data_IF_951332473184
#
_entry.id   IF_951332473184
#
_cell.length_a   1.000
_cell.length_b   1.000
_cell.length_c   1.000
_cell.angle_alpha   90.00
_cell.angle_beta   90.00
_cell.angle_gamma   90.00
#
_symmetry.space_group_name_H-M   'P 1'
#
loop_
_entity.id
_entity.type
_entity.pdbx_description
1 polymer ?
#
# COMPACT_ATOMS: atom_id res chain seq x y z
N UNK A 1 3.29 -22.20 -9.56
CA UNK A 1 2.99 -21.61 -8.58
C UNK A 1 1.65 -22.00 -8.70
N UNK A 2 0.48 -22.68 -7.74
CA UNK A 2 -0.45 -23.07 -7.82
C UNK A 2 -1.14 -21.71 -6.66
N UNK A 3 -2.26 -20.73 -7.54
CA UNK A 3 -2.46 -19.41 -6.82
C UNK A 3 -3.62 -19.44 -5.76
N UNK A 4 -4.44 -20.60 -5.89
CA UNK A 4 -5.73 -21.23 -5.20
C UNK A 4 -6.80 -20.37 -5.86
N UNK A 5 -7.88 -20.94 -5.41
CA UNK A 5 -8.83 -20.12 -5.93
C UNK A 5 -9.36 -19.06 -5.84
N UNK A 6 -9.24 -18.06 -6.61
CA UNK A 6 -9.47 -16.73 -6.59
C UNK A 6 -11.35 -16.64 -6.42
N UNK A 7 -11.80 -16.21 -4.75
CA UNK A 7 -13.16 -15.57 -4.29
C UNK A 7 -13.19 -14.30 -3.97
N UNK A 8 -14.08 -13.31 -4.48
CA UNK A 8 -14.46 -11.95 -4.38
C UNK A 8 -14.53 -12.13 -2.44
N UNK A 9 -15.60 -12.81 -2.17
CA UNK A 9 -15.48 -12.42 -0.33
C UNK A 9 -14.32 -12.20 0.00
N UNK A 10 -13.58 -13.28 -0.42
CA UNK A 10 -11.81 -13.54 0.05
C UNK A 10 -11.12 -12.26 0.06
N UNK A 11 -11.24 -11.87 -1.06
CA UNK A 11 -10.36 -10.19 -1.45
C UNK A 11 -11.00 -9.21 -1.05
N UNK A 12 -12.35 -9.15 -0.83
CA UNK A 12 -13.10 -8.14 0.31
C UNK A 12 -12.88 -8.00 1.33
N UNK A 13 -12.86 -9.53 1.82
CA UNK A 13 -13.17 -9.37 3.66
C UNK A 13 -11.32 -9.04 3.98
N UNK A 14 -10.40 -9.29 2.94
CA UNK A 14 -8.42 -9.23 3.96
C UNK A 14 -8.59 -7.85 3.50
N UNK A 15 -9.25 -7.25 2.65
CA UNK A 15 -9.06 -5.69 2.09
C UNK A 15 -10.02 -4.76 3.42
N UNK A 16 -10.75 -5.27 3.99
CA UNK A 16 -11.52 -4.51 4.71
C UNK A 16 -11.00 -4.92 6.68
N UNK A 17 -10.51 -5.99 6.57
CA UNK A 17 -9.91 -6.19 7.78
C UNK A 17 -8.21 -5.34 8.11
N UNK A 18 -7.48 -5.32 6.51
CA UNK A 18 -6.41 -4.58 6.45
C UNK A 18 -7.06 -3.06 6.56
N UNK A 19 -7.84 -2.90 6.31
CA UNK A 19 -8.69 -1.24 6.63
C UNK A 19 -9.22 -1.44 8.25
N UNK A 20 -9.59 -2.12 9.14
CA UNK A 20 -10.28 -2.61 10.32
C UNK A 20 -8.66 -1.94 11.12
N UNK A 21 -7.30 -3.02 10.87
CA UNK A 21 -6.29 -2.76 11.42
C UNK A 21 -6.13 -1.28 11.80
N UNK A 22 -5.92 -1.03 10.21
CA UNK A 22 -5.41 0.65 9.87
C UNK A 22 -6.06 1.70 11.00
N UNK A 23 -7.59 1.41 11.19
CA UNK A 23 -8.43 2.12 11.89
C UNK A 23 -7.84 2.05 13.92
N UNK A 24 -7.62 0.52 14.11
CA UNK A 24 -7.47 0.58 15.20
C UNK A 24 -6.05 1.04 15.99
N UNK A 25 -4.99 1.18 14.65
CA UNK A 25 -3.65 1.58 15.03
C UNK A 25 -3.93 3.39 15.58
N UNK A 26 -4.98 3.58 15.09
CA UNK A 26 -5.66 5.36 16.03
C UNK A 26 -4.91 6.29 14.49
N UNK A 27 -4.14 6.98 15.28
CA UNK A 27 -3.24 8.00 14.83
C UNK A 27 -2.74 8.02 13.71
N UNK A 28 -2.25 9.04 12.21
CA UNK A 28 -1.58 8.77 11.21
C UNK A 28 -0.22 8.61 11.20
N UNK A 29 -0.17 7.30 11.84
CA UNK A 29 1.44 6.38 12.22
C UNK A 29 1.64 6.18 10.60
N UNK A 30 3.15 5.10 10.88
CA UNK A 30 3.69 5.00 9.59
C UNK A 30 3.07 3.11 9.32
N UNK A 31 2.59 2.82 10.63
CA UNK A 31 1.95 1.55 10.77
C UNK A 31 0.25 1.78 10.20
N UNK A 32 -0.59 2.35 10.31
CA UNK A 32 -1.52 3.04 10.04
C UNK A 32 -1.75 2.89 8.45
N UNK A 33 -0.48 3.72 7.59
CA UNK A 33 0.13 3.63 6.27
C UNK A 33 -0.23 2.84 5.58
N UNK A 34 1.08 2.03 6.02
CA UNK A 34 1.34 0.38 5.81
C UNK A 34 0.40 -0.74 5.66
N UNK A 35 -0.62 -0.54 6.67
CA UNK A 35 -2.07 -1.05 6.56
C UNK A 35 -3.04 -0.87 5.86
N UNK A 36 -3.02 0.58 5.51
CA UNK A 36 -3.82 0.93 4.46
C UNK A 36 -3.39 0.68 3.15
N UNK A 37 -2.26 0.67 2.76
CA UNK A 37 -1.23 0.11 1.47
C UNK A 37 -1.53 -1.39 1.17
N UNK A 38 -1.64 -2.10 2.23
CA UNK A 38 -2.00 -3.89 2.02
C UNK A 38 -3.27 -3.73 1.83
N UNK A 39 -4.37 -3.19 2.19
CA UNK A 39 -6.15 -2.84 2.10
C UNK A 39 -6.11 -2.68 0.37
N UNK A 40 -5.82 -1.41 0.05
CA UNK A 40 -5.78 -1.22 -1.47
C UNK A 40 -5.00 -1.94 -2.35
N UNK A 41 -3.93 -2.97 -1.44
CA UNK A 41 -3.32 -3.52 -3.02
C UNK A 41 -3.82 -4.94 -2.98
N UNK A 42 -4.70 -5.45 -2.39
CA UNK A 42 -5.47 -6.63 -2.21
C UNK A 42 -6.80 -6.21 -2.86
N UNK A 43 -7.02 -4.60 -2.62
CA UNK A 43 -8.64 -4.48 -3.06
C UNK A 43 -8.56 -4.43 -4.68
N UNK A 44 -7.19 -4.40 -5.30
CA UNK A 44 -7.00 -4.02 -6.57
C UNK A 44 -7.18 -5.13 -7.62
N UNK A 45 -7.53 -6.19 -6.91
CA UNK A 45 -8.38 -7.53 -7.58
C UNK A 45 -9.94 -7.16 -7.54
N UNK A 46 -10.50 -6.48 -6.83
CA UNK A 46 -11.61 -6.27 -6.54
C UNK A 46 -12.17 -4.91 -7.82
N UNK A 47 -11.27 -4.16 -8.14
CA UNK A 47 -11.59 -3.35 -8.87
C UNK A 47 -10.05 -2.50 -9.10
N UNK A 48 -9.35 -1.99 -10.43
CA UNK A 48 -8.28 -0.94 -10.83
C UNK A 48 -8.16 -0.05 -10.24
N UNK A 49 -9.20 0.57 -9.83
CA UNK A 49 -9.11 1.72 -9.71
C UNK A 49 -8.30 1.85 -8.58
N UNK A 50 -8.58 0.95 -7.47
CA UNK A 50 -7.19 0.49 -6.09
C UNK A 50 -6.06 0.43 -6.59
N UNK A 51 -5.24 0.58 -7.81
CA UNK A 51 -4.45 0.40 -7.94
C UNK A 51 -3.13 1.22 -7.52
N UNK A 52 -3.86 2.56 -7.33
CA UNK A 52 -2.53 3.64 -7.25
C UNK A 52 -2.90 3.57 -5.58
N UNK A 53 -3.37 3.15 -5.05
CA UNK A 53 -3.80 3.19 -3.71
C UNK A 53 -2.12 2.63 -2.74
N UNK A 54 -2.36 1.66 -3.04
CA UNK A 54 -0.65 1.20 -2.35
C UNK A 54 0.57 1.85 -2.55
N UNK A 55 0.98 2.52 -3.45
CA UNK A 55 2.20 3.40 -3.77
C UNK A 55 2.06 4.73 -2.90
N UNK A 56 0.76 5.13 -3.11
CA UNK A 56 0.42 6.78 -2.39
C UNK A 56 0.52 6.64 -0.78
N UNK A 57 -0.18 5.35 -0.10
CA UNK A 57 -0.13 4.71 1.38
C UNK A 57 1.36 4.25 1.60
N UNK A 58 2.21 3.92 0.84
CA UNK A 58 3.63 3.32 1.36
C UNK A 58 4.35 4.75 1.10
N UNK A 59 3.64 5.77 0.41
CA UNK A 59 4.92 6.93 0.26
C UNK A 59 4.36 7.78 1.92
N UNK A 60 3.48 7.82 2.19
CA UNK A 60 2.74 7.75 3.58
C UNK A 60 3.45 7.83 4.50
N UNK A 61 3.78 6.22 4.56
CA UNK A 61 4.46 5.41 5.77
C UNK A 61 5.62 5.89 5.64
N UNK A 62 5.92 6.06 5.23
CA UNK A 62 7.62 6.92 4.53
C UNK A 62 7.84 8.12 5.43
N UNK A 63 6.97 8.82 4.61
CA UNK A 63 6.79 10.18 5.66
C UNK A 63 6.51 10.15 6.75
N UNK A 64 5.83 9.30 7.17
CA UNK A 64 5.64 9.35 8.79
C UNK A 64 6.45 8.31 10.01
N UNK A 65 7.15 8.00 9.04
CA UNK A 65 8.71 7.32 9.51
C UNK A 65 10.14 7.87 9.31
N UNK A 66 9.94 8.92 8.62
CA UNK A 66 10.88 9.92 8.39
C UNK A 66 11.25 11.21 9.31
N UNK A 67 12.06 11.26 9.58
CA UNK A 67 12.77 12.95 10.30
C UNK A 67 12.17 14.17 9.14
N UNK A 68 11.66 15.06 9.73
CA UNK A 68 10.83 16.19 9.29
C UNK A 68 12.54 16.48 8.15
N UNK A 69 14.05 16.56 8.00
CA UNK A 69 14.78 16.88 6.95
C UNK A 69 14.95 15.62 6.25
N UNK A 70 14.70 14.50 6.78
CA UNK A 70 14.90 13.57 4.95
C UNK A 70 13.61 13.03 4.58
N UNK A 71 12.26 13.26 5.36
CA UNK A 71 11.26 12.86 4.87
C UNK A 71 11.01 12.80 3.18
N UNK A 72 11.46 14.31 2.74
CA UNK A 72 11.55 14.68 1.48
C UNK A 72 12.02 13.44 0.38
N UNK A 73 13.72 13.14 1.01
CA UNK A 73 14.45 12.28 0.44
C UNK A 73 13.99 10.81 0.27
N UNK A 74 13.51 10.36 1.36
CA UNK A 74 13.01 9.31 1.58
C UNK A 74 11.46 8.79 0.43
N UNK A 75 10.85 9.54 0.93
CA UNK A 75 9.73 9.88 -0.94
C UNK A 75 10.07 9.93 -1.66
N UNK A 76 11.26 10.88 -2.26
CA UNK A 76 11.40 10.72 -3.44
C UNK A 76 12.21 9.19 -3.99
N UNK A 77 13.39 8.64 -3.14
CA UNK A 77 13.66 7.42 -3.22
C UNK A 77 12.73 6.31 -3.24
N UNK A 78 11.67 6.23 -2.35
CA UNK A 78 10.94 4.97 -2.44
C UNK A 78 9.79 5.75 -3.99
N UNK A 79 9.40 6.81 -4.59
CA UNK A 79 8.44 6.72 -5.47
C UNK A 79 9.60 6.28 -6.72
N UNK A 80 10.66 6.54 -7.10
CA UNK A 80 12.01 6.23 -8.09
C UNK A 80 12.20 4.87 -7.87
N UNK A 81 11.64 3.76 -6.92
CA UNK A 81 12.21 2.76 -6.90
C UNK A 81 10.64 2.07 -7.32
N UNK A 82 9.66 2.55 -7.09
CA UNK A 82 8.20 2.18 -7.29
C UNK A 82 8.14 2.12 -9.08
N UNK A 83 8.74 3.53 -9.38
CA UNK A 83 8.42 3.51 -10.81
C UNK A 83 9.80 2.97 -11.47
N UNK A 84 10.37 2.55 -11.11
CA UNK A 84 11.90 1.22 -11.82
C UNK A 84 10.99 0.45 -11.75
N UNK A 85 10.99 -0.48 -10.28
CA UNK A 85 9.89 -1.60 -10.62
C UNK A 85 8.77 -1.66 -11.17
N UNK A 86 7.78 -0.89 -11.40
CA UNK A 86 7.05 -0.56 -12.83
C UNK A 86 7.34 -1.04 -13.94
N UNK A 87 8.49 -0.34 -14.46
CA UNK A 87 9.00 -0.52 -15.56
C UNK A 87 9.48 -1.82 -16.27
N UNK A 88 10.26 -2.35 -14.96
CA UNK A 88 10.97 -4.05 -15.11
C UNK A 88 9.63 -4.88 -14.78
N UNK A 89 8.54 -4.59 -14.30
CA UNK A 89 7.79 -5.23 -14.92
C UNK A 89 6.26 -5.13 -15.91
N UNK A 90 6.79 -4.10 -16.89
CA UNK A 90 6.09 -3.66 -17.85
C UNK A 90 7.10 -3.59 -19.32
N UNK A 91 7.96 -4.23 -19.39
CA UNK A 91 8.81 -4.38 -20.01
C UNK A 91 9.35 -5.84 -20.26
#
# INVERSE_FOLDING_TARGET
MDTGVFRMAVIRRASLDAHAAAREVGADTPARSAARAAGQAVATAHVRTHAVGPALYALQAIHRDSSPQDAAAAIAKERDWQYQRLLELVS
#
